data_IF_865617036868
#
_entry.id   IF_865617036868
#
_cell.length_a   1.000
_cell.length_b   1.000
_cell.length_c   1.000
_cell.angle_alpha   90.00
_cell.angle_beta   90.00
_cell.angle_gamma   90.00
#
_symmetry.space_group_name_H-M   'P 1'
#
loop_
_entity.id
_entity.type
_entity.pdbx_description
1 polymer ?
#
# COMPACT_ATOMS: atom_id res chain seq x y z
N UNK A 1 1.93 17.75 -21.30
CA UNK A 1 2.49 18.21 -19.90
C UNK A 1 3.25 16.62 -18.86
N UNK A 2 4.48 16.91 -18.86
CA UNK A 2 5.02 15.63 -18.58
C UNK A 2 5.04 15.41 -17.12
N UNK A 3 3.69 15.11 -16.01
CA UNK A 3 3.52 15.03 -14.77
C UNK A 3 3.37 13.47 -14.82
N UNK A 4 4.89 13.40 -13.52
CA UNK A 4 5.57 12.38 -12.97
C UNK A 4 4.50 11.51 -11.75
N UNK A 5 4.27 10.36 -12.33
CA UNK A 5 3.04 9.38 -11.19
C UNK A 5 4.53 9.04 -10.46
N UNK A 6 4.08 8.84 -8.91
CA UNK A 6 4.46 7.74 -7.97
C UNK A 6 4.19 6.45 -8.56
N UNK A 7 5.18 5.79 -8.45
CA UNK A 7 5.15 4.06 -9.04
C UNK A 7 5.68 3.56 -8.71
N UNK A 8 5.66 2.26 -7.79
CA UNK A 8 6.46 1.09 -7.49
C UNK A 8 8.00 1.29 -7.74
N UNK A 9 9.08 0.73 -7.15
CA UNK A 9 10.05 0.15 -7.83
C UNK A 9 9.84 -0.89 -8.72
N UNK A 10 10.30 -0.83 -9.92
CA UNK A 10 10.59 -2.33 -10.76
C UNK A 10 10.93 -3.54 -9.65
N UNK A 11 10.40 -4.72 -10.14
CA UNK A 11 11.00 -5.77 -9.96
C UNK A 11 12.12 -6.18 -10.24
N UNK A 12 12.38 -5.64 -11.31
CA UNK A 12 14.23 -5.92 -11.82
C UNK A 12 15.14 -5.99 -11.12
N UNK A 13 15.21 -4.94 -10.30
CA UNK A 13 16.04 -4.44 -9.22
C UNK A 13 15.87 -4.59 -7.58
N UNK A 14 14.49 -4.66 -7.74
CA UNK A 14 13.98 -4.77 -6.11
C UNK A 14 13.88 -5.84 -6.15
N UNK A 15 13.72 -7.04 -5.13
CA UNK A 15 12.77 -7.97 -4.89
C UNK A 15 11.23 -8.11 -4.09
N UNK A 16 10.20 -8.49 -4.96
CA UNK A 16 8.92 -7.74 -4.29
C UNK A 16 8.75 -8.03 -2.88
N UNK A 17 9.22 -9.51 -2.16
CA UNK A 17 9.14 -9.32 -1.01
C UNK A 17 9.94 -8.62 0.29
N UNK A 18 10.99 -8.13 -0.59
CA UNK A 18 12.48 -7.09 0.08
C UNK A 18 11.29 -5.39 0.30
N UNK A 19 12.21 -4.94 0.97
CA UNK A 19 12.04 -3.76 1.85
C UNK A 19 10.48 -2.98 2.73
N UNK A 20 10.49 -1.61 2.72
CA UNK A 20 9.26 -1.42 3.62
C UNK A 20 7.84 -1.95 3.05
N UNK A 21 6.89 -2.77 3.19
CA UNK A 21 5.72 -2.72 3.18
C UNK A 21 4.55 -2.01 3.26
N UNK A 22 5.05 -0.74 1.86
CA UNK A 22 3.73 0.12 1.71
C UNK A 22 2.84 -0.68 0.98
N UNK A 23 1.87 0.03 0.75
CA UNK A 23 0.42 -0.49 0.04
C UNK A 23 0.95 -0.13 -1.60
N UNK A 24 1.13 -1.37 -2.20
CA UNK A 24 1.14 -1.34 -3.62
C UNK A 24 2.66 -1.17 -3.61
N UNK A 25 3.75 -1.40 -2.43
CA UNK A 25 4.95 -0.77 -2.96
C UNK A 25 5.24 0.72 -3.27
N UNK A 26 4.03 1.46 -3.04
CA UNK A 26 4.21 2.95 -3.44
C UNK A 26 4.69 3.86 -2.47
N UNK A 27 5.62 4.92 -2.55
CA UNK A 27 6.49 5.84 -1.70
C UNK A 27 5.63 5.99 -0.97
N UNK A 28 6.29 6.26 0.72
CA UNK A 28 5.58 6.69 2.29
C UNK A 28 6.08 8.16 1.85
N UNK A 29 4.72 8.64 2.24
CA UNK A 29 4.61 10.39 2.65
C UNK A 29 4.09 10.49 3.95
N UNK A 30 4.30 11.22 4.70
CA UNK A 30 4.57 12.01 5.54
C UNK A 30 2.60 12.91 6.11
N UNK A 31 3.34 13.63 4.88
CA UNK A 31 1.91 14.72 4.36
C UNK A 31 1.33 14.52 3.25
N UNK A 32 -0.16 15.32 3.11
CA UNK A 32 -0.93 14.87 1.70
C UNK A 32 -0.25 16.06 0.79
N UNK A 33 0.10 16.47 1.27
CA UNK A 33 0.43 17.86 0.59
C UNK A 33 1.13 17.48 -1.04
N UNK A 34 0.27 17.96 -1.60
CA UNK A 34 0.98 17.43 -3.23
C UNK A 34 0.75 15.93 -3.45
N UNK A 35 -0.06 15.32 -3.09
CA UNK A 35 -0.82 14.23 -3.50
C UNK A 35 -1.82 14.42 -4.26
N UNK A 36 -2.56 13.90 -5.27
CA UNK A 36 -3.88 13.56 -5.78
C UNK A 36 -4.80 12.72 -4.84
N UNK A 37 -4.10 11.76 -4.58
CA UNK A 37 -5.30 10.90 -3.89
C UNK A 37 -4.14 9.93 -2.79
N UNK A 38 -4.25 9.02 -2.01
CA UNK A 38 -3.06 8.38 -0.70
C UNK A 38 -3.99 7.22 -0.23
N UNK A 39 -3.67 6.46 -0.09
CA UNK A 39 -3.54 5.45 0.55
C UNK A 39 -3.62 5.10 2.30
N UNK A 40 -4.60 5.48 2.87
CA UNK A 40 -5.19 5.49 4.35
C UNK A 40 -5.58 4.04 5.11
N UNK A 41 -5.08 3.93 6.03
CA UNK A 41 -5.50 2.35 6.97
C UNK A 41 -5.81 2.95 8.80
N UNK A 42 -7.03 3.00 8.89
CA UNK A 42 -7.67 3.01 10.01
C UNK A 42 -7.44 1.85 11.01
N UNK A 43 -6.65 1.35 11.72
CA UNK A 43 -6.55 -0.27 12.39
C UNK A 43 -7.43 -0.13 13.53
N UNK A 44 -9.03 -0.13 13.54
CA UNK A 44 -9.79 0.10 14.65
C UNK A 44 -10.75 -1.18 14.69
N UNK A 45 -11.24 -2.07 15.95
CA UNK A 45 -12.09 -2.94 15.70
C UNK A 45 -12.88 -2.97 17.22
N UNK A 46 -12.61 -1.77 17.83
CA UNK A 46 -13.40 -1.82 19.33
C UNK A 46 -15.07 -1.74 19.40
N UNK A 47 -15.66 -1.18 17.93
CA UNK A 47 -17.11 -1.49 17.83
C UNK A 47 -17.79 -3.33 17.45
N UNK A 48 -16.81 -3.95 17.41
CA UNK A 48 -17.34 -5.61 17.24
C UNK A 48 -18.16 -5.87 18.12
N UNK A 49 -19.07 -6.78 17.61
CA UNK A 49 -20.27 -7.42 18.45
C UNK A 49 -19.69 -8.86 18.58
N UNK A 50 -18.69 -9.47 17.77
CA UNK A 50 -18.53 -10.65 18.13
C UNK A 50 -16.90 -11.28 18.08
N UNK A 51 -16.11 -11.32 17.01
CA UNK A 51 -15.05 -11.56 16.66
C UNK A 51 -14.17 -10.63 16.28
N UNK A 52 -13.30 -9.97 16.97
CA UNK A 52 -12.35 -8.82 17.01
C UNK A 52 -10.99 -9.61 16.03
N UNK A 53 -10.42 -8.68 15.42
CA UNK A 53 -9.56 -8.49 15.16
C UNK A 53 -9.15 -7.93 13.39
N UNK A 54 -9.76 -7.14 13.07
CA UNK A 54 -9.83 -6.07 11.83
C UNK A 54 -8.68 -4.99 12.18
N UNK A 55 -8.53 -4.87 13.46
CA UNK A 55 -7.70 -3.44 13.69
C UNK A 55 -6.22 -4.11 13.14
N UNK A 56 -5.62 -5.13 12.30
CA UNK A 56 -4.86 -5.90 11.88
C UNK A 56 -4.74 -5.99 10.35
N UNK A 57 -5.68 -5.74 10.39
CA UNK A 57 -6.38 -5.63 8.20
C UNK A 57 -5.21 -4.93 7.80
N UNK A 58 -5.42 -3.69 8.19
CA UNK A 58 -4.26 -2.63 7.19
C UNK A 58 -2.90 -2.70 7.38
N UNK A 59 -2.25 -3.44 8.04
CA UNK A 59 -0.81 -4.18 8.35
C UNK A 59 -1.02 -5.65 7.28
N UNK A 60 -1.71 -6.12 7.07
CA UNK A 60 -0.98 -7.41 6.19
C UNK A 60 -2.14 -6.99 4.97
N UNK A 61 -2.74 -6.24 4.73
CA UNK A 61 -3.27 -6.03 3.13
C UNK A 61 -1.91 -5.58 2.75
N UNK A 62 -1.22 -4.43 3.11
CA UNK A 62 -0.03 -3.87 2.88
C UNK A 62 0.99 -5.22 2.62
N UNK A 63 1.35 -5.94 3.42
CA UNK A 63 2.20 -6.87 2.73
C UNK A 63 1.83 -7.45 1.86
N UNK A 64 0.99 -8.31 1.84
CA UNK A 64 -0.31 -9.08 0.86
C UNK A 64 -0.15 -8.50 -0.67
N UNK A 65 -0.07 -6.90 -0.57
CA UNK A 65 0.08 -6.20 -2.02
C UNK A 65 0.99 -6.23 -2.60
N UNK A 66 2.15 -6.42 -2.55
CA UNK A 66 3.72 -6.75 -2.77
C UNK A 66 3.66 -7.17 -4.22
N UNK A 67 2.68 -7.95 -4.87
CA UNK A 67 2.48 -8.65 -5.79
C UNK A 67 1.69 -7.82 -7.18
N UNK A 68 1.47 -7.12 -6.66
CA UNK A 68 0.22 -6.18 -7.58
C UNK A 68 1.07 -5.46 -8.46
N UNK A 69 0.71 -5.28 -9.74
CA UNK A 69 1.09 -4.84 -11.35
C UNK A 69 0.80 -3.66 -11.75
N UNK A 70 1.45 -2.55 -12.28
CA UNK A 70 0.79 -1.38 -12.91
C UNK A 70 -0.65 -2.04 -13.78
N UNK A 71 -0.46 -2.76 -14.54
CA UNK A 71 -1.41 -3.18 -15.36
C UNK A 71 -1.14 -4.81 -15.58
N UNK A 72 -2.20 -4.94 -16.04
CA UNK A 72 -2.22 -6.89 -16.41
C UNK A 72 -1.90 -6.91 -17.79
N UNK A 73 -1.00 -7.40 -18.24
CA UNK A 73 -0.53 -8.20 -19.83
C UNK A 73 -1.13 -9.04 -19.80
N UNK A 74 -2.59 -9.65 -20.44
CA UNK A 74 -2.76 -10.93 -20.86
C UNK A 74 -1.81 -11.21 -21.95
#
# INVERSE_FOLDING_TARGET
SGRRFNVPPSAEFVARVSGIPTMAKLPYRELADGLDAAFVGVPIDTGTSNRPGARFGPRQIRVESALLRAYNSG
#
